data_IF_769755861959
#
_entry.id   IF_769755861959
#
_cell.length_a   1.000
_cell.length_b   1.000
_cell.length_c   1.000
_cell.angle_alpha   90.00
_cell.angle_beta   90.00
_cell.angle_gamma   90.00
#
_symmetry.space_group_name_H-M   'P 1'
#
loop_
_entity.id
_entity.type
_entity.pdbx_description
1 polymer ?
#
# COMPACT_ATOMS: atom_id res chain seq x y z
N UNK A 1 9.04 -7.98 29.86
CA UNK A 1 7.59 -8.31 30.84
C UNK A 1 6.86 -7.58 30.53
N UNK A 2 5.27 -8.02 30.30
CA UNK A 2 4.14 -7.16 30.29
C UNK A 2 3.25 -7.62 29.29
N UNK A 3 4.19 -8.56 28.27
CA UNK A 3 3.45 -9.11 27.36
C UNK A 3 3.35 -10.87 27.12
N UNK A 4 2.49 -11.18 26.23
CA UNK A 4 2.61 -13.11 26.07
C UNK A 4 2.28 -12.79 24.41
N UNK A 5 2.96 -13.89 24.46
CA UNK A 5 2.88 -14.45 22.84
C UNK A 5 2.39 -15.80 22.74
N UNK A 6 1.61 -16.00 21.58
CA UNK A 6 1.47 -17.08 21.14
C UNK A 6 1.02 -17.07 19.82
N UNK A 7 0.97 -18.41 18.97
CA UNK A 7 0.56 -18.67 17.51
C UNK A 7 -1.13 -18.11 17.41
N UNK A 8 -1.43 -17.28 16.37
CA UNK A 8 -2.56 -17.03 16.02
C UNK A 8 -3.57 -18.43 15.66
N UNK A 9 -4.64 -19.23 16.26
CA UNK A 9 -5.41 -20.32 15.79
C UNK A 9 -6.95 -19.75 14.68
N UNK A 10 -7.53 -20.18 14.30
CA UNK A 10 -8.92 -20.15 13.48
C UNK A 10 -9.48 -19.19 14.61
N UNK A 11 -9.91 -19.08 15.60
CA UNK A 11 -10.38 -17.68 16.54
C UNK A 11 -9.85 -16.67 16.61
N UNK A 12 -8.73 -16.79 16.07
CA UNK A 12 -8.02 -15.21 15.77
C UNK A 12 -8.65 -14.59 14.47
N UNK A 13 -9.20 -14.89 13.91
CA UNK A 13 -9.55 -14.56 12.88
C UNK A 13 -10.46 -13.34 12.23
N UNK A 14 -11.15 -12.87 13.45
CA UNK A 14 -12.11 -11.55 13.71
C UNK A 14 -11.02 -10.61 14.27
N UNK A 15 -10.23 -10.69 14.76
CA UNK A 15 -9.64 -10.08 15.13
C UNK A 15 -8.30 -9.58 13.96
N UNK A 16 -7.59 -10.71 13.52
CA UNK A 16 -6.71 -10.58 12.47
C UNK A 16 -7.30 -9.37 10.61
N UNK A 17 -8.89 -10.40 10.83
CA UNK A 17 -9.78 -9.27 9.99
C UNK A 17 -9.80 -7.83 10.45
N UNK A 18 -9.89 -7.74 11.43
CA UNK A 18 -10.06 -6.13 12.18
C UNK A 18 -8.33 -5.51 11.89
N UNK A 19 -7.65 -6.09 11.79
CA UNK A 19 -5.97 -5.91 11.85
C UNK A 19 -5.63 -5.41 10.21
N UNK A 20 -6.30 -6.12 9.26
CA UNK A 20 -5.99 -6.03 8.15
C UNK A 20 -7.10 -4.64 7.48
N UNK A 21 -8.36 -4.80 8.16
CA UNK A 21 -8.97 -3.01 8.14
C UNK A 21 -8.46 -1.93 8.17
N UNK A 22 -7.45 -1.73 9.54
CA UNK A 22 -6.92 -0.98 9.97
C UNK A 22 -5.49 -0.81 9.18
N UNK A 23 -5.21 -1.65 8.30
CA UNK A 23 -3.76 -1.69 7.28
C UNK A 23 -4.22 -1.14 6.46
N UNK A 24 -5.28 -1.68 5.73
CA UNK A 24 -5.76 -1.08 4.36
C UNK A 24 -6.55 0.51 4.73
N UNK A 25 -7.09 0.94 5.73
CA UNK A 25 -7.32 2.03 6.01
C UNK A 25 -6.12 2.91 5.72
N UNK A 26 -4.93 2.66 6.27
CA UNK A 26 -3.57 3.54 5.79
C UNK A 26 -2.84 3.71 4.67
N UNK A 27 -3.20 2.75 4.10
CA UNK A 27 -2.41 2.76 2.43
C UNK A 27 -3.39 2.08 1.72
N UNK A 28 -3.10 3.16 0.16
CA UNK A 28 -4.36 3.51 -0.64
C UNK A 28 -4.05 2.58 -1.51
N UNK A 29 -3.13 1.59 -1.46
CA UNK A 29 -3.49 0.32 -2.26
C UNK A 29 -3.49 -1.21 -0.51
N UNK A 30 -4.43 -1.88 -1.16
CA UNK A 30 -3.69 -2.91 -0.04
C UNK A 30 -4.53 -4.27 -0.89
N UNK A 31 -3.79 -5.39 -0.37
CA UNK A 31 -4.65 -6.75 -0.48
C UNK A 31 -5.65 -6.87 0.36
N UNK A 32 -6.96 -7.42 -0.19
CA UNK A 32 -7.87 -7.62 1.10
C UNK A 32 -8.00 -9.18 1.25
N UNK A 33 -8.01 -9.20 2.28
CA UNK A 33 -8.31 -10.64 3.17
C UNK A 33 -10.00 -10.67 4.30
N UNK A 34 -10.47 -11.46 3.68
CA UNK A 34 -11.68 -12.38 4.02
C UNK A 34 -11.03 -13.11 5.33
N UNK A 35 -12.33 -13.79 5.99
CA UNK A 35 -12.60 -15.16 6.87
C UNK A 35 -12.14 -16.18 5.98
N UNK A 36 -12.16 -16.70 4.48
CA UNK A 36 -11.54 -17.46 3.97
C UNK A 36 -9.99 -17.39 3.36
N UNK A 37 -9.82 -16.04 3.47
CA UNK A 37 -8.78 -16.00 3.15
C UNK A 37 -7.66 -16.17 4.43
N UNK A 38 -7.95 -15.90 5.70
CA UNK A 38 -7.25 -16.11 7.29
C UNK A 38 -7.01 -16.92 7.22
N UNK A 39 -8.26 -18.12 7.04
CA UNK A 39 -8.93 -19.57 7.67
C UNK A 39 -7.34 -20.05 6.96
N UNK A 40 -7.27 -19.95 5.41
CA UNK A 40 -6.41 -20.50 4.79
C UNK A 40 -4.61 -20.57 5.15
N UNK A 41 -4.59 -19.16 5.06
CA UNK A 41 -3.31 -18.90 5.73
C UNK A 41 -3.12 -19.61 7.04
N UNK A 42 -4.07 -19.48 8.00
CA UNK A 42 -4.02 -20.56 9.20
C UNK A 42 -3.86 -22.35 9.32
N UNK A 43 -4.37 -22.55 8.34
CA UNK A 43 -4.53 -23.71 8.28
C UNK A 43 -3.36 -24.81 6.94
N UNK A 44 -4.68 -24.82 6.00
CA UNK A 44 -3.67 -25.26 4.50
C UNK A 44 -2.35 -24.61 3.85
N UNK A 45 -1.91 -22.65 4.36
CA UNK A 45 -1.11 -22.17 3.68
C UNK A 45 0.14 -22.54 4.82
N UNK A 46 0.29 -23.18 5.67
CA UNK A 46 1.49 -23.50 6.88
C UNK A 46 2.37 -24.18 6.51
N UNK A 47 1.51 -25.73 5.69
CA UNK A 47 2.07 -26.68 4.52
C UNK A 47 2.67 -26.31 3.56
N UNK A 48 2.96 -25.05 2.96
CA UNK A 48 3.22 -24.48 1.76
C UNK A 48 4.77 -23.95 1.88
N UNK A 49 5.50 -23.80 0.67
CA UNK A 49 6.61 -22.64 0.45
C UNK A 49 6.70 -21.54 1.09
N UNK A 50 5.09 -20.79 1.74
CA UNK A 50 5.09 -19.34 1.78
C UNK A 50 4.30 -19.32 3.19
N UNK A 51 4.57 -20.50 4.12
CA UNK A 51 4.15 -20.86 5.33
C UNK A 51 4.58 -18.96 6.05
N UNK A 52 3.46 -19.14 7.31
CA UNK A 52 3.73 -18.45 7.83
C UNK A 52 3.55 -18.44 9.38
N UNK A 53 4.00 -17.93 10.35
CA UNK A 53 3.72 -18.33 11.88
C UNK A 53 2.96 -16.78 11.72
N UNK A 54 1.85 -16.94 12.29
CA UNK A 54 1.37 -15.44 12.86
C UNK A 54 1.05 -15.18 14.63
N UNK A 55 2.15 -14.29 14.93
CA UNK A 55 1.89 -14.66 16.33
C UNK A 55 1.38 -12.93 16.68
N UNK A 56 0.65 -13.47 18.00
CA UNK A 56 -0.47 -12.83 18.88
C UNK A 56 0.52 -12.13 19.42
N UNK A 57 0.66 -10.71 20.15
CA UNK A 57 1.08 -10.49 21.31
C UNK A 57 0.11 -9.91 22.46
N UNK A 58 -0.46 -10.58 23.27
CA UNK A 58 -1.21 -9.82 24.44
C UNK A 58 -0.71 -9.54 25.81
N UNK A 59 -1.04 -8.16 26.00
CA UNK A 59 -0.70 -7.13 27.05
C UNK A 59 -1.33 -8.09 28.64
N UNK A 60 -1.00 -7.66 29.34
CA UNK A 60 -1.54 -8.51 30.38
C UNK A 60 -2.19 -7.55 31.60
N UNK A 61 -1.54 -6.42 31.17
CA UNK A 61 -2.60 -5.23 31.90
C UNK A 61 -3.56 -4.71 31.21
N UNK A 62 -4.37 -4.70 30.04
CA UNK A 62 -5.01 -4.19 29.75
C UNK A 62 -5.95 -4.67 28.24
N UNK A 63 -4.86 -6.25 28.28
CA UNK A 63 -5.68 -6.75 27.52
C UNK A 63 -5.44 -6.71 26.04
N UNK A 64 -4.50 -5.21 25.58
CA UNK A 64 -4.42 -5.24 23.92
C UNK A 64 -4.02 -6.30 23.53
N UNK A 65 -4.12 -6.47 22.24
CA UNK A 65 -3.88 -7.73 21.36
C UNK A 65 -2.94 -6.90 19.93
N UNK A 66 -1.62 -7.01 19.74
CA UNK A 66 -1.56 -7.33 18.28
C UNK A 66 -0.56 -7.97 17.48
N UNK A 67 -0.31 -8.07 16.28
CA UNK A 67 0.16 -8.76 15.75
C UNK A 67 1.62 -9.41 15.24
N UNK A 68 2.49 -10.06 15.12
CA UNK A 68 3.24 -10.04 13.38
C UNK A 68 2.97 -10.88 13.10
N UNK A 69 3.95 -11.19 11.54
CA UNK A 69 3.95 -12.19 10.78
C UNK A 69 5.26 -12.54 10.36
N UNK A 70 5.88 -13.90 10.61
CA UNK A 70 6.95 -14.16 10.99
C UNK A 70 6.95 -15.53 9.63
N UNK A 71 7.41 -15.09 8.27
CA UNK A 71 7.38 -16.11 7.45
C UNK A 71 8.51 -17.51 8.01
N UNK A 72 8.02 -18.73 7.41
CA UNK A 72 8.93 -19.90 7.48
C UNK A 72 10.40 -19.64 6.79
N UNK A 73 10.21 -19.74 5.24
CA UNK A 73 11.23 -18.82 4.49
C UNK A 73 10.90 -18.33 3.95
N UNK A 74 11.99 -17.45 3.25
CA UNK A 74 12.43 -16.30 2.60
C UNK A 74 13.81 -15.81 2.20
N UNK A 75 13.66 -14.63 1.07
CA UNK A 75 15.13 -14.30 0.58
C UNK A 75 16.32 -13.87 1.54
N UNK A 76 17.54 -14.05 1.60
CA UNK A 76 18.61 -13.57 2.77
C UNK A 76 18.54 -13.97 4.05
N UNK A 77 19.62 -13.68 4.93
CA UNK A 77 19.86 -14.11 6.09
C UNK A 77 19.08 -14.06 7.73
N UNK A 78 18.81 -12.78 7.65
CA UNK A 78 17.52 -12.49 8.96
C UNK A 78 16.71 -13.08 8.83
N UNK A 79 15.96 -13.13 10.25
CA UNK A 79 15.20 -13.23 10.76
C UNK A 79 13.43 -12.68 9.82
N UNK A 80 13.10 -13.00 9.30
CA UNK A 80 12.24 -11.77 8.36
C UNK A 80 10.48 -11.58 9.43
N UNK A 81 10.50 -9.92 9.64
CA UNK A 81 9.13 -10.17 10.24
C UNK A 81 8.37 -8.81 8.67
N UNK A 82 7.73 -9.77 8.05
CA UNK A 82 6.46 -9.00 6.57
C UNK A 82 5.21 -8.13 7.43
N UNK A 83 4.89 -8.64 8.63
CA UNK A 83 3.50 -7.77 8.79
C UNK A 83 3.58 -7.73 10.34
N UNK A 84 2.91 -6.57 10.75
CA UNK A 84 2.78 -6.26 12.22
C UNK A 84 1.57 -5.21 12.12
N UNK A 85 1.09 -5.44 13.13
CA UNK A 85 -0.07 -4.43 13.68
C UNK A 85 0.38 -2.95 13.29
N UNK A 86 -0.39 -1.76 12.64
CA UNK A 86 -0.20 -0.69 12.53
C UNK A 86 -0.24 0.41 13.06
N UNK A 87 -0.92 0.10 14.18
CA UNK A 87 -1.25 0.80 15.39
C UNK A 87 -1.14 0.67 16.43
N UNK A 88 0.26 -0.20 16.44
CA UNK A 88 1.01 -0.46 17.79
C UNK A 88 1.57 0.65 18.28
N UNK A 89 1.82 0.50 19.60
CA UNK A 89 2.34 1.09 20.65
C UNK A 89 3.91 1.01 20.31
N UNK A 90 4.69 2.48 20.89
CA UNK A 90 6.11 2.29 21.12
C UNK A 90 6.44 1.42 22.15
N UNK A 91 6.02 1.45 23.05
CA UNK A 91 6.19 0.52 24.03
C UNK A 91 6.02 -0.93 23.63
N UNK A 92 4.86 -1.64 23.27
CA UNK A 92 4.64 -2.96 22.48
C UNK A 92 5.23 -2.89 21.77
N UNK A 93 6.23 -2.37 20.61
CA UNK A 93 7.09 -2.28 19.89
C UNK A 93 8.74 -2.80 20.12
N UNK A 94 8.38 -1.92 20.94
CA UNK A 94 10.08 -2.70 22.11
C UNK A 94 9.58 -4.40 22.70
N UNK A 95 8.39 -4.26 23.24
CA UNK A 95 8.28 -5.75 23.38
C UNK A 95 8.75 -6.50 22.49
N UNK A 96 7.85 -6.55 21.22
CA UNK A 96 7.72 -7.46 20.71
C UNK A 96 9.18 -7.26 19.45
N UNK A 97 10.25 -6.22 19.54
CA UNK A 97 11.48 -6.79 19.09
C UNK A 97 12.32 -7.25 19.99
N UNK A 98 12.29 -7.23 21.64
CA UNK A 98 12.81 -8.65 21.90
C UNK A 98 12.16 -10.08 21.74
N UNK A 99 11.10 -10.25 21.65
CA UNK A 99 10.16 -11.82 21.58
C UNK A 99 10.86 -11.40 19.62
N UNK A 100 11.17 -10.90 18.85
CA UNK A 100 11.33 -11.43 17.51
C UNK A 100 13.08 -11.58 17.76
N UNK A 101 13.72 -11.10 18.47
CA UNK A 101 15.23 -10.85 18.97
C UNK A 101 15.71 -12.46 19.18
N UNK A 102 14.62 -13.02 20.26
CA UNK A 102 14.77 -14.44 20.79
C UNK A 102 14.63 -15.38 19.77
N UNK A 103 13.24 -15.18 18.81
CA UNK A 103 12.77 -16.30 17.31
C UNK A 103 14.14 -15.57 16.47
N UNK A 104 14.65 -15.06 16.15
CA UNK A 104 15.97 -14.70 15.54
C UNK A 104 17.16 -16.16 16.00
N UNK A 105 17.27 -15.59 17.65
CA UNK A 105 18.52 -16.57 17.75
C UNK A 105 17.87 -18.09 18.24
N UNK A 106 16.83 -17.93 18.36
CA UNK A 106 16.43 -19.65 18.34
C UNK A 106 16.10 -20.50 16.58
N UNK A 107 15.91 -19.50 15.57
CA UNK A 107 16.60 -19.91 14.32
C UNK A 107 17.76 -19.92 13.26
N UNK A 108 18.71 -19.22 14.63
CA UNK A 108 20.40 -19.11 14.21
C UNK A 108 19.92 -18.23 12.78
N UNK A 109 19.41 -17.06 13.09
CA UNK A 109 19.80 -15.82 12.34
C UNK A 109 20.22 -14.41 12.90
N UNK A 110 21.10 -14.19 12.51
CA UNK A 110 21.90 -12.59 12.49
C UNK A 110 21.44 -11.94 12.93
N UNK A 111 20.59 -11.51 12.39
CA UNK A 111 19.64 -9.98 12.44
C UNK A 111 18.47 -10.34 12.41
N UNK A 112 17.70 -9.49 12.86
CA UNK A 112 16.19 -9.34 12.18
C UNK A 112 15.84 -8.23 11.27
N UNK A 113 15.47 -8.71 10.28
CA UNK A 113 14.48 -8.25 8.85
C UNK A 113 13.06 -7.79 8.66
N UNK A 114 12.72 -6.11 8.66
CA UNK A 114 11.58 -5.98 8.77
C UNK A 114 11.07 -5.48 7.55
N UNK A 115 10.36 -6.43 6.89
CA UNK A 115 9.93 -6.24 5.13
C UNK A 115 8.49 -5.11 5.80
N UNK A 116 8.70 -4.62 6.00
CA UNK A 116 7.92 -3.45 6.04
C UNK A 116 8.18 -2.28 5.66
N UNK A 117 7.29 -1.12 5.02
CA UNK A 117 7.22 0.02 4.43
C UNK A 117 7.69 1.18 5.58
N UNK A 118 9.07 1.99 5.12
CA UNK A 118 10.37 2.80 5.76
C UNK A 118 9.59 3.46 7.40
N UNK A 119 8.36 3.93 6.13
CA UNK A 119 7.25 5.19 7.16
C UNK A 119 6.22 4.20 7.87
N UNK A 120 6.19 3.20 8.31
CA UNK A 120 5.60 2.38 9.20
C UNK A 120 6.00 2.66 10.63
N UNK A 121 5.45 2.55 11.43
CA UNK A 121 5.90 3.30 12.38
C UNK A 121 6.92 2.07 13.20
N UNK A 122 7.30 1.02 13.13
CA UNK A 122 7.74 -0.18 13.38
C UNK A 122 8.69 0.04 12.47
N UNK A 123 8.73 0.39 10.96
CA UNK A 123 9.90 0.87 10.29
C UNK A 123 10.92 2.26 10.63
N UNK A 124 9.76 3.05 11.00
CA UNK A 124 10.50 4.88 11.56
C UNK A 124 11.18 4.54 13.45
N UNK A 125 10.45 3.62 14.02
CA UNK A 125 11.29 2.90 15.13
C UNK A 125 12.25 2.33 15.01
N UNK A 126 13.01 1.01 14.25
CA UNK A 126 13.78 0.64 13.90
C UNK A 126 15.04 1.19 13.20
N UNK A 127 14.41 2.01 12.39
CA UNK A 127 15.60 3.28 11.89
C UNK A 127 16.22 4.26 12.77
N UNK A 128 14.87 4.59 14.31
CA UNK A 128 15.77 5.87 14.62
C UNK A 128 16.38 4.67 15.79
N UNK A 129 16.45 3.29 15.69
CA UNK A 129 17.01 2.41 17.33
C UNK A 129 18.63 2.19 16.60
N UNK A 130 18.97 2.78 15.12
CA UNK A 130 19.67 2.55 13.74
C UNK A 130 20.05 1.49 13.34
N UNK A 131 18.89 0.75 13.14
CA UNK A 131 18.62 -0.18 11.62
C UNK A 131 18.71 0.65 10.40
N UNK A 132 19.21 -0.08 9.28
CA UNK A 132 19.76 -0.23 7.89
C UNK A 132 18.42 0.37 7.01
N UNK A 133 18.61 1.31 6.54
CA UNK A 133 16.96 1.38 5.71
C UNK A 133 17.56 0.28 4.68
N UNK A 134 16.36 -0.40 4.82
CA UNK A 134 16.14 -1.38 3.28
C UNK A 134 15.85 -0.49 2.05
N UNK A 135 16.49 -1.39 0.86
CA UNK A 135 15.73 -0.97 -0.29
C UNK A 135 14.95 -2.18 -0.85
N UNK A 136 13.35 -1.84 -0.42
CA UNK A 136 12.19 -2.86 -0.60
C UNK A 136 12.28 -3.53 -2.36
N UNK A 137 11.69 -4.33 -2.73
CA UNK A 137 11.21 -4.75 -3.85
C UNK A 137 9.69 -4.17 -4.13
N UNK A 138 9.60 -4.08 -5.32
CA UNK A 138 8.58 -2.97 -5.79
C UNK A 138 7.68 -3.91 -6.62
N UNK A 139 6.39 -3.89 -6.60
CA UNK A 139 5.55 -4.84 -7.21
C UNK A 139 5.27 -4.36 -8.47
N UNK A 140 5.24 -5.00 -9.67
CA UNK A 140 5.26 -4.46 -10.99
C UNK A 140 3.43 -4.52 -11.24
N UNK A 141 3.11 -3.54 -11.40
CA UNK A 141 1.45 -3.38 -11.22
C UNK A 141 1.07 -2.91 -13.08
N UNK A 142 0.09 -4.01 -13.96
CA UNK A 142 -0.31 -3.59 -14.57
C UNK A 142 -1.86 -2.88 -14.44
N UNK A 143 -2.04 -2.50 -15.42
CA UNK A 143 -3.62 -1.93 -15.00
C UNK A 143 -4.33 -2.58 -16.43
N UNK A 144 -4.90 -3.24 -16.92
CA UNK A 144 -5.25 -3.83 -18.28
C UNK A 144 -6.46 -2.67 -19.11
N UNK A 145 -7.09 -2.31 -18.02
CA UNK A 145 -8.29 -1.45 -18.23
C UNK A 145 -8.30 -0.24 -17.90
N UNK A 146 -7.51 0.55 -18.34
CA UNK A 146 -8.01 2.08 -17.97
C UNK A 146 -9.01 2.92 -17.34
N UNK A 147 -9.69 2.75 -18.69
CA UNK A 147 -11.36 3.60 -18.37
C UNK A 147 -12.32 2.86 -17.18
N UNK A 148 -12.08 1.35 -17.13
CA UNK A 148 -12.79 0.86 -16.37
C UNK A 148 -12.18 0.92 -14.89
N UNK A 149 -10.90 1.17 -14.57
CA UNK A 149 -10.26 1.55 -13.38
C UNK A 149 -10.24 2.62 -12.92
N UNK A 150 -10.31 3.79 -13.64
CA UNK A 150 -10.84 5.25 -13.59
C UNK A 150 -12.23 5.46 -13.16
N UNK A 151 -13.29 4.43 -13.77
CA UNK A 151 -15.02 4.16 -13.88
C UNK A 151 -14.76 3.63 -11.84
N UNK A 152 -13.84 2.57 -11.65
CA UNK A 152 -14.13 2.09 -10.74
C UNK A 152 -13.15 3.13 -9.01
N UNK A 153 -12.80 3.67 -9.69
CA UNK A 153 -11.87 4.96 -8.35
C UNK A 153 -12.88 6.22 -8.54
N UNK A 154 -13.59 6.42 -9.38
CA UNK A 154 -14.60 7.63 -9.68
C UNK A 154 -14.76 8.56 -8.26
N UNK A 155 -15.30 7.62 -7.03
CA UNK A 155 -15.79 8.32 -6.13
C UNK A 155 -14.77 9.15 -5.13
N UNK A 156 -13.04 8.16 -5.44
CA UNK A 156 -12.01 8.67 -5.02
C UNK A 156 -11.15 10.43 -6.00
N UNK A 157 -11.45 10.21 -6.70
CA UNK A 157 -11.43 11.43 -8.06
C UNK A 157 -11.98 12.52 -7.88
N UNK A 158 -13.66 12.57 -7.56
CA UNK A 158 -14.15 13.25 -7.32
C UNK A 158 -14.32 14.06 -5.76
N UNK A 159 -14.16 12.72 -4.67
CA UNK A 159 -13.65 13.82 -3.48
C UNK A 159 -12.46 14.34 -3.30
N UNK A 160 -11.06 13.64 -4.09
CA UNK A 160 -10.24 14.88 -4.65
C UNK A 160 -10.12 16.32 -5.21
N UNK A 161 -11.61 15.74 -6.78
CA UNK A 161 -11.65 17.67 -7.20
C UNK A 161 -12.39 18.47 -6.22
N UNK A 162 -13.31 18.11 -5.48
CA UNK A 162 -14.27 18.72 -4.98
C UNK A 162 -13.46 19.58 -3.60
N UNK A 163 -12.18 18.80 -2.77
CA UNK A 163 -11.43 19.41 -1.53
C UNK A 163 -10.42 20.16 -2.49
N UNK A 164 -10.38 20.53 -3.61
CA UNK A 164 -9.40 21.39 -4.29
C UNK A 164 -9.88 22.58 -4.79
N UNK A 165 -8.90 23.51 -5.45
CA UNK A 165 -9.30 24.49 -6.34
C UNK A 165 -10.38 24.11 -7.66
N UNK A 166 -9.70 22.88 -7.94
CA UNK A 166 -11.46 22.51 -9.11
C UNK A 166 -12.66 22.18 -8.60
N UNK A 167 -13.26 22.38 -8.01
CA UNK A 167 -14.20 21.99 -7.41
C UNK A 167 -15.72 22.28 -8.27
N UNK A 168 -15.28 23.56 -9.13
CA UNK A 168 -16.83 23.72 -9.82
C UNK A 168 -16.28 23.35 -11.52
N UNK A 169 -14.91 22.73 -11.71
CA UNK A 169 -14.25 22.25 -12.76
C UNK A 169 -16.00 21.33 -13.40
N UNK A 170 -16.00 22.13 -15.32
CA UNK A 170 -17.30 21.57 -15.63
C UNK A 170 -16.52 21.55 -17.56
N UNK A 171 -15.40 20.36 -17.59
CA UNK A 171 -14.77 20.30 -18.68
C UNK A 171 -14.52 18.98 -18.55
N UNK A 172 -13.21 18.74 -20.33
CA UNK A 172 -12.54 17.49 -20.12
C UNK A 172 -11.38 17.87 -20.06
N UNK A 173 -10.75 16.49 -19.65
CA UNK A 173 -9.42 15.83 -19.05
C UNK A 173 -8.80 15.45 -19.43
N UNK A 174 -7.60 14.84 -20.20
CA UNK A 174 -7.26 13.90 -21.45
C UNK A 174 -6.23 13.32 -20.82
N UNK A 175 -5.97 12.22 -20.14
CA UNK A 175 -5.12 10.84 -20.06
C UNK A 175 -4.58 10.60 -21.42
N UNK A 176 -3.11 10.87 -22.03
CA UNK A 176 -2.94 10.47 -23.39
C UNK A 176 -1.41 9.60 -23.08
N UNK A 177 -1.84 8.47 -23.73
CA UNK A 177 -1.08 7.17 -23.10
C UNK A 177 -0.24 7.28 -24.25
N UNK A 178 0.01 8.42 -25.81
CA UNK A 178 0.65 7.74 -27.14
C UNK A 178 -0.36 7.48 -27.92
N UNK A 179 -0.20 5.78 -27.50
CA UNK A 179 -0.87 4.84 -28.50
C UNK A 179 -2.86 4.57 -27.89
N UNK A 180 -3.03 5.09 -27.26
CA UNK A 180 -4.42 5.53 -26.35
C UNK A 180 -4.82 6.97 -25.45
N UNK A 181 -6.08 6.92 -25.90
CA UNK A 181 -5.90 8.40 -25.13
C UNK A 181 -7.23 8.18 -23.92
N UNK A 182 -7.32 8.40 -22.80
CA UNK A 182 -8.78 8.33 -22.21
C UNK A 182 -9.06 9.90 -21.51
N UNK A 183 -10.85 10.65 -22.21
CA UNK A 183 -11.34 11.22 -21.81
C UNK A 183 -12.23 11.39 -20.57
N UNK A 184 -11.52 11.71 -19.18
CA UNK A 184 -12.42 12.18 -18.16
C UNK A 184 -13.25 13.36 -17.97
N UNK A 185 -14.73 13.33 -18.32
CA UNK A 185 -15.54 13.92 -18.57
C UNK A 185 -16.35 14.80 -16.94
N UNK A 186 -16.05 15.95 -17.27
CA UNK A 186 -16.21 16.90 -15.86
C UNK A 186 -17.77 17.32 -15.86
N UNK A 187 -18.43 17.81 -14.57
CA UNK A 187 -19.20 18.68 -14.84
C UNK A 187 -20.07 18.81 -13.11
N UNK A 188 -19.49 20.20 -12.49
CA UNK A 188 -19.64 20.83 -11.36
C UNK A 188 -18.56 19.80 -10.47
N UNK A 189 -17.49 19.54 -10.86
CA UNK A 189 -16.27 18.35 -10.22
C UNK A 189 -16.94 17.35 -9.69
N UNK A 190 -17.98 16.87 -10.47
CA UNK A 190 -18.47 15.66 -10.64
C UNK A 190 -18.05 14.28 -12.09
N UNK A 191 -17.52 13.56 -11.72
CA UNK A 191 -17.21 12.49 -13.15
C UNK A 191 -18.31 11.91 -13.97
N UNK A 192 -18.98 12.58 -14.62
CA UNK A 192 -20.38 12.04 -15.51
C UNK A 192 -19.77 10.81 -16.39
N UNK A 193 -18.98 11.23 -17.14
CA UNK A 193 -18.18 9.78 -17.89
C UNK A 193 -16.52 9.76 -18.09
N UNK A 194 -16.60 8.09 -18.39
CA UNK A 194 -14.91 8.17 -18.86
C UNK A 194 -14.98 7.04 -20.33
N UNK A 195 -14.34 7.37 -21.46
CA UNK A 195 -14.85 7.15 -22.25
C UNK A 195 -13.32 7.41 -23.17
N UNK A 196 -12.98 6.37 -24.28
CA UNK A 196 -12.17 6.80 -25.15
C UNK A 196 -11.49 8.11 -25.81
N UNK A 197 -10.88 9.04 -26.46
CA UNK A 197 -10.27 10.47 -26.12
C UNK A 197 -10.83 10.44 -27.79
N UNK A 198 -11.59 11.42 -27.84
CA UNK A 198 -12.13 11.79 -29.42
C UNK A 198 -11.09 13.67 -29.28
N UNK A 199 -11.40 14.47 -30.40
CA UNK A 199 -11.09 15.20 -30.66
C UNK A 199 -10.47 16.30 -29.83
N UNK A 200 -10.22 17.82 -29.88
CA UNK A 200 -9.28 18.64 -29.10
C UNK A 200 -9.74 18.59 -28.27
N UNK A 201 -8.68 18.24 -26.51
CA UNK A 201 -8.46 18.10 -25.44
C UNK A 201 -7.94 19.48 -24.66
N UNK A 202 -8.58 20.88 -24.42
CA UNK A 202 -7.61 21.97 -23.75
C UNK A 202 -6.66 21.24 -22.43
N UNK A 203 -7.52 20.72 -21.47
CA UNK A 203 -6.87 19.88 -20.54
C UNK A 203 -6.41 18.37 -21.21
N UNK A 204 -4.46 18.20 -20.87
CA UNK A 204 -4.27 16.85 -21.25
C UNK A 204 -2.89 16.50 -20.63
N UNK A 205 -3.06 15.43 -20.19
CA UNK A 205 -1.49 15.19 -19.52
C UNK A 205 -1.23 13.47 -20.15
N UNK A 206 0.56 14.04 -20.76
CA UNK A 206 0.49 12.87 -21.36
C UNK A 206 2.04 12.12 -19.88
N UNK A 207 1.47 10.69 -20.45
CA UNK A 207 2.78 9.73 -19.96
C UNK A 207 2.90 8.34 -20.42
N UNK A 208 3.59 7.67 -20.77
CA UNK A 208 3.54 5.88 -21.21
C UNK A 208 2.67 5.14 -20.33
N UNK A 209 2.03 4.30 -21.52
CA UNK A 209 1.38 3.49 -20.37
C UNK A 209 1.72 2.91 -19.30
N UNK A 210 2.98 2.11 -18.90
CA UNK A 210 4.05 1.48 -18.30
C UNK A 210 3.92 2.26 -16.55
N UNK A 211 4.03 4.04 -16.88
CA UNK A 211 4.33 4.51 -15.88
C UNK A 211 2.62 4.75 -15.53
N UNK A 212 1.47 4.55 -15.73
CA UNK A 212 0.19 4.85 -15.20
C UNK A 212 0.06 4.21 -13.58
N UNK A 213 0.17 2.81 -13.61
CA UNK A 213 -0.28 2.29 -12.43
C UNK A 213 0.96 2.99 -11.60
N UNK A 214 2.53 3.55 -11.23
CA UNK A 214 3.03 3.83 -10.46
C UNK A 214 2.32 5.58 -10.79
N UNK A 215 1.82 6.27 -10.93
CA UNK A 215 1.21 7.03 -10.83
C UNK A 215 -0.48 6.81 -10.11
N UNK A 216 -1.00 6.58 -10.83
CA UNK A 216 -2.14 6.81 -10.62
C UNK A 216 -2.73 5.78 -8.76
N UNK A 217 -1.59 5.02 -8.65
CA UNK A 217 -1.43 4.10 -7.33
C UNK A 217 -1.06 5.13 -6.41
N UNK A 218 -0.29 6.33 -6.54
CA UNK A 218 0.35 6.94 -5.79
C UNK A 218 1.68 6.58 -5.28
N UNK A 219 2.70 5.70 -5.88
CA UNK A 219 3.66 5.34 -5.71
C UNK A 219 4.89 6.72 -5.75
N UNK A 220 4.87 7.73 -7.10
CA UNK A 220 5.61 8.42 -7.40
C UNK A 220 4.62 9.39 -7.88
N UNK A 221 5.14 10.96 -7.84
CA UNK A 221 4.67 12.06 -8.06
C UNK A 221 5.04 12.07 -10.01
N UNK A 222 4.43 12.56 -10.85
CA UNK A 222 4.71 12.94 -11.67
C UNK A 222 5.98 13.71 -12.54
N UNK A 223 6.30 14.30 -11.46
CA UNK A 223 7.82 14.95 -11.44
C UNK A 223 8.83 14.02 -11.21
N UNK A 224 8.77 13.06 -10.34
CA UNK A 224 9.70 12.50 -10.24
C UNK A 224 9.94 11.46 -11.46
N UNK A 225 8.19 11.00 -11.54
CA UNK A 225 8.71 9.94 -13.05
C UNK A 225 8.99 10.54 -14.18
N UNK A 226 8.92 12.01 -14.57
CA UNK A 226 9.63 12.95 -15.27
C UNK A 226 10.95 12.48 -15.35
N UNK A 227 12.03 12.88 -14.12
CA UNK A 227 13.53 12.79 -13.89
C UNK A 227 13.74 11.56 -14.33
N UNK A 228 13.08 10.35 -14.47
CA UNK A 228 13.22 8.66 -15.22
C UNK A 228 13.24 9.09 -16.88
N UNK A 229 11.76 9.24 -16.93
CA UNK A 229 11.40 9.40 -18.23
C UNK A 229 11.07 10.55 -18.79
N UNK A 230 11.84 11.89 -19.70
CA UNK A 230 11.16 12.74 -19.92
C UNK A 230 9.69 13.22 -20.27
N UNK A 231 9.55 12.24 -21.39
CA UNK A 231 8.14 12.15 -21.84
C UNK A 231 6.92 11.77 -21.30
N UNK A 232 6.93 13.22 -20.15
CA UNK A 232 5.64 12.95 -19.57
C UNK A 232 5.43 14.24 -19.32
N UNK A 233 4.37 14.95 -19.76
CA UNK A 233 3.77 16.53 -19.76
C UNK A 233 2.56 16.67 -19.76
N UNK A 234 2.49 17.71 -19.01
CA UNK A 234 1.09 18.00 -19.08
C UNK A 234 1.15 19.56 -20.07
N UNK A 235 -0.05 19.55 -20.38
CA UNK A 235 -0.41 20.72 -21.83
C UNK A 235 -0.11 22.28 -21.32
N UNK A 236 -0.96 22.32 -20.08
CA UNK A 236 -0.43 23.51 -19.40
C UNK A 236 -0.47 23.46 -17.88
N UNK A 237 0.04 24.74 -17.31
CA UNK A 237 -0.18 24.75 -16.07
C UNK A 237 -1.27 23.96 -14.81
N UNK A 238 -2.55 24.31 -15.78
CA UNK A 238 -3.79 23.76 -15.24
C UNK A 238 -3.96 22.56 -15.46
N UNK A 239 -3.71 21.75 -16.34
CA UNK A 239 -3.60 20.29 -16.39
C UNK A 239 -2.15 19.59 -15.59
N UNK A 240 -1.47 20.47 -15.18
CA UNK A 240 -0.05 19.98 -14.17
C UNK A 240 -0.56 20.34 -13.02
N UNK A 241 -1.65 21.42 -12.16
CA UNK A 241 -2.15 21.15 -11.00
C UNK A 241 -3.63 19.86 -11.06
N UNK A 242 -4.21 19.65 -12.05
CA UNK A 242 -5.47 18.54 -12.26
C UNK A 242 -4.40 17.58 -12.18
N UNK A 243 -3.29 17.15 -12.63
CA UNK A 243 -3.25 15.50 -12.24
C UNK A 243 -2.61 15.40 -11.46
N UNK A 244 -2.16 16.38 -10.68
CA UNK A 244 -1.48 16.05 -8.91
C UNK A 244 -2.88 15.94 -8.01
N UNK A 245 -4.07 16.56 -8.26
CA UNK A 245 -5.17 16.88 -7.69
C UNK A 245 -5.52 15.24 -7.59
N UNK A 246 -5.95 14.71 -9.19
CA UNK A 246 -6.13 13.46 -9.59
C UNK A 246 -5.43 12.22 -8.45
N UNK A 247 -3.99 12.23 -8.75
CA UNK A 247 -3.07 11.74 -8.42
C UNK A 247 -1.79 11.94 -7.27
N UNK A 248 -2.56 12.37 -6.55
CA UNK A 248 -1.29 12.59 -5.09
C UNK A 248 -0.91 11.38 -4.84
N UNK A 249 0.99 12.03 -4.24
CA UNK A 249 1.60 10.66 -3.85
C UNK A 249 0.73 10.21 -2.33
N UNK A 250 0.89 8.77 -2.26
CA UNK A 250 0.25 8.54 -1.17
C UNK A 250 1.03 7.22 -0.81
N UNK A 251 0.78 6.66 0.60
CA UNK A 251 1.28 5.53 1.51
C UNK A 251 1.05 4.59 0.73
N UNK A 252 1.52 4.06 0.24
CA UNK A 252 1.12 2.84 -0.97
C UNK A 252 2.05 1.55 -0.76
N UNK A 253 1.62 0.08 0.06
CA UNK A 253 2.24 -1.04 0.86
C UNK A 253 1.42 -2.00 0.11
N UNK A 254 1.79 -3.32 -0.11
CA UNK A 254 0.94 -4.09 -0.22
C UNK A 254 2.12 -5.43 0.43
N UNK A 255 1.56 -6.01 0.82
CA UNK A 255 2.19 -7.03 2.28
C UNK A 255 2.18 -8.57 0.94
N UNK A 256 3.06 -9.37 1.18
CA UNK A 256 2.99 -10.72 0.38
C UNK A 256 2.17 -11.01 1.01
N UNK A 257 1.37 -11.90 -0.21
CA UNK A 257 -0.33 -12.34 0.05
C UNK A 257 -0.18 -14.23 0.23
N UNK A 258 1.02 -14.66 -0.28
CA UNK A 258 1.26 -16.09 -0.14
C UNK A 258 1.76 -16.33 1.33
#
# INVERSE_FOLDING_TARGET
>A
RGCTFRLAGIEDIPFLMKEDEIYRANYSISAFRDEAHWRYMLTEGLITEYGSEFWIMENKQNSEKKYCRIPEDGFGTGLIISEISEDISIDALGNLFLFCKEKALDRDKPYIRLNLHNNSRAGRMAISMGAKEGTPYAWQIKIPEKALFLRTIKPILEKRIMASSFSGFSDKFRLNFYKSTVDLIWKNGELISVKPGQGECPFSFSLSDELFPILSLGYRTWQELRYIKPDIFPNSEGSALFVETLFPPSNSWIYEQY
#
